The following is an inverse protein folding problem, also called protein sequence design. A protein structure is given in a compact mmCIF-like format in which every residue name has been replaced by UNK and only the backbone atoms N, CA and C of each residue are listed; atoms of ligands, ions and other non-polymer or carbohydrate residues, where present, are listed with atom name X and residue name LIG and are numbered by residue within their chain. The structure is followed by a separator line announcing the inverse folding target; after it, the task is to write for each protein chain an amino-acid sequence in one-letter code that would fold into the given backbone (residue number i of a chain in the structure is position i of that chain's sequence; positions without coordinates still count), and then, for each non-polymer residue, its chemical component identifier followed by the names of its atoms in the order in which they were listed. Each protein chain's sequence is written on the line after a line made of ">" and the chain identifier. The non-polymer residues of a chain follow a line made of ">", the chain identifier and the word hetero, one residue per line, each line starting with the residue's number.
data_IF_542524014864
#
_entry.id   IF_542524014864
#
_cell.length_a   1.000
_cell.length_b   1.000
_cell.length_c   1.000
_cell.angle_alpha   90.00
_cell.angle_beta   90.00
_cell.angle_gamma   90.00
#
_symmetry.space_group_name_H-M   'P 1'
#
loop_
_entity.id
_entity.type
_entity.pdbx_description
1 polymer ?
#
# COMPACT_ATOMS: atom_id res chain seq x y z
N UNK A 1 -13.21 8.79 5.71
CA UNK A 1 -13.10 8.31 4.28
C UNK A 1 -14.35 7.17 3.94
N UNK A 2 -14.61 7.36 3.01
CA UNK A 2 -15.83 5.95 2.65
C UNK A 2 -14.92 5.30 1.65
N UNK A 3 -15.81 4.53 1.45
CA UNK A 3 -15.29 3.41 0.10
C UNK A 3 -15.04 3.55 -1.28
N UNK A 4 -15.76 4.90 -1.82
CA UNK A 4 -15.37 5.33 -3.02
C UNK A 4 -14.09 5.95 -2.73
N UNK A 5 -13.78 7.08 -1.93
CA UNK A 5 -12.57 7.65 -1.43
C UNK A 5 -11.87 6.96 -1.39
N UNK A 6 -11.42 5.98 -0.79
CA UNK A 6 -10.21 4.87 -0.16
C UNK A 6 -10.24 4.13 -1.81
N UNK A 7 -11.06 3.62 -3.14
CA UNK A 7 -10.86 3.28 -4.11
C UNK A 7 -10.34 4.19 -5.17
N UNK A 8 -10.67 5.42 -5.31
CA UNK A 8 -9.67 6.55 -5.87
C UNK A 8 -8.67 6.40 -5.09
N UNK A 9 -8.30 6.55 -4.26
CA UNK A 9 -7.08 6.83 -3.51
C UNK A 9 -5.22 5.74 -4.02
N UNK A 10 -6.26 4.19 -4.04
CA UNK A 10 -5.78 2.94 -4.09
C UNK A 10 -5.27 3.19 -5.55
N UNK A 11 -6.57 3.26 -6.42
CA UNK A 11 -5.83 3.66 -7.88
C UNK A 11 -5.29 4.55 -8.30
N UNK A 12 -5.02 5.85 -7.68
CA UNK A 12 -4.40 6.79 -7.71
C UNK A 12 -2.70 7.01 -7.52
N UNK A 13 -2.74 6.42 -6.17
CA UNK A 13 -1.23 6.27 -5.30
C UNK A 13 -0.28 5.72 -6.02
N UNK A 14 0.77 5.97 -5.60
CA UNK A 14 1.88 5.38 -6.37
C UNK A 14 2.30 4.29 -5.28
N UNK A 15 3.54 3.18 -5.80
CA UNK A 15 4.19 2.00 -5.05
C UNK A 15 4.82 2.57 -3.52
N UNK A 16 4.95 3.87 -3.52
CA UNK A 16 5.68 4.57 -2.21
C UNK A 16 4.44 4.89 -0.82
N UNK A 17 3.33 5.15 -1.58
CA UNK A 17 2.24 5.33 -1.14
C UNK A 17 1.74 4.52 -0.59
N UNK A 18 1.10 3.60 -1.23
CA UNK A 18 0.79 2.23 -0.93
C UNK A 18 1.39 0.98 0.05
N UNK A 19 2.85 1.60 -0.07
CA UNK A 19 3.78 0.85 1.27
C UNK A 19 3.75 1.18 2.30
N UNK A 20 3.74 2.82 2.28
CA UNK A 20 3.39 3.27 3.45
C UNK A 20 2.30 3.22 4.76
N UNK A 21 0.95 3.31 3.66
CA UNK A 21 -0.20 2.75 3.66
C UNK A 21 -0.23 1.51 4.73
N UNK A 22 0.65 0.70 4.09
CA UNK A 22 0.42 -1.14 4.03
C UNK A 22 0.95 -0.75 6.15
N UNK A 23 2.11 -0.40 5.94
CA UNK A 23 3.03 -0.59 7.05
C UNK A 23 2.78 0.05 8.39
N UNK A 24 1.73 1.01 8.12
CA UNK A 24 1.70 2.39 9.38
C UNK A 24 0.01 2.01 10.05
N UNK A 25 -0.70 1.55 9.09
CA UNK A 25 -2.06 1.11 9.55
C UNK A 25 -2.16 -0.06 10.24
N UNK A 26 -2.95 0.03 11.32
CA UNK A 26 -3.36 -0.96 12.17
C UNK A 26 -4.00 -2.11 11.58
N UNK A 27 -3.58 -3.43 12.26
CA UNK A 27 -4.42 -4.49 12.33
C UNK A 27 -5.82 -3.93 12.11
N UNK A 28 -6.43 -4.86 10.77
CA UNK A 28 -8.09 -4.56 11.22
C UNK A 28 -8.59 -3.22 10.25
N UNK A 29 -7.08 -2.45 9.66
CA UNK A 29 -7.97 -1.16 8.82
C UNK A 29 -9.02 -0.88 7.28
N UNK A 30 -9.98 -0.81 7.49
CA UNK A 30 -10.82 -0.85 6.53
C UNK A 30 -10.11 -0.68 5.08
N UNK A 31 -8.96 -0.62 5.14
CA UNK A 31 -8.30 -0.56 3.99
C UNK A 31 -7.75 -1.84 3.40
N UNK A 32 -8.12 -2.52 3.92
CA UNK A 32 -7.32 -4.14 3.85
C UNK A 32 -8.48 -5.10 4.16
N UNK A 33 -9.80 -4.91 3.95
CA UNK A 33 -10.76 -5.84 4.61
C UNK A 33 -11.91 -5.56 3.10
N UNK A 34 -12.35 -6.48 2.53
CA UNK A 34 -13.80 -7.14 2.25
C UNK A 34 -12.77 -6.61 0.79
N UNK A 35 -13.86 -5.55 -0.15
CA UNK A 35 -13.70 -5.34 -1.82
C UNK A 35 -12.79 -4.22 -1.70
N UNK A 36 -12.43 -3.35 -0.76
CA UNK A 36 -11.42 -2.12 -0.30
C UNK A 36 -10.23 -3.36 -0.28
N UNK A 37 -9.69 -4.08 0.37
CA UNK A 37 -8.73 -5.08 0.98
C UNK A 37 -8.32 -5.57 -0.77
N UNK A 38 -9.40 -6.24 -1.30
CA UNK A 38 -9.31 -6.71 -2.23
C UNK A 38 -8.21 -5.99 -3.62
N UNK A 39 -8.97 -4.64 -3.65
CA UNK A 39 -8.57 -3.84 -4.63
C UNK A 39 -6.96 -3.28 -4.11
N UNK A 40 -6.72 -3.13 -2.82
CA UNK A 40 -5.25 -2.82 -2.59
C UNK A 40 -4.20 -3.90 -2.61
N UNK A 41 -4.57 -5.01 -2.41
CA UNK A 41 -3.89 -6.06 -2.60
C UNK A 41 -3.86 -6.32 -4.36
N UNK A 42 -4.76 -6.28 -5.54
CA UNK A 42 -4.23 -5.92 -6.80
C UNK A 42 -3.47 -5.16 -7.06
N UNK A 43 -4.12 -3.77 -6.77
CA UNK A 43 -2.56 -2.02 -6.88
C UNK A 43 -1.43 -2.59 -6.36
N UNK A 44 -1.22 -2.95 -4.93
CA UNK A 44 0.28 -2.71 -5.02
C UNK A 44 0.84 -4.13 -5.20
N UNK A 45 0.49 -4.84 -5.87
CA UNK A 45 1.01 -5.87 -6.28
C UNK A 45 1.58 -5.54 -8.09
N UNK A 46 0.59 -4.86 -8.78
CA UNK A 46 0.84 -4.37 -9.85
C UNK A 46 1.52 -3.32 -10.52
N UNK A 47 1.10 -2.63 -9.19
CA UNK A 47 2.40 -0.99 -9.08
C UNK A 47 4.32 -1.59 -8.95
N UNK A 48 4.09 -2.71 -7.94
CA UNK A 48 5.01 -3.24 -7.71
C UNK A 48 6.04 -4.12 -9.03
N UNK A 49 5.28 -4.93 -9.46
CA UNK A 49 5.76 -5.36 -10.78
C UNK A 49 5.97 -4.33 -11.79
N UNK A 50 5.36 -3.42 -11.91
CA UNK A 50 5.47 -1.97 -13.17
C UNK A 50 6.97 -1.34 -12.64
N UNK A 51 7.14 -1.33 -11.19
CA UNK A 51 8.52 -0.79 -11.17
C UNK A 51 9.69 -1.36 -10.91
N UNK A 52 9.43 -2.87 -11.01
CA UNK A 52 10.40 -3.57 -10.39
C UNK A 52 11.14 -4.19 -9.38
N UNK A 53 11.42 -5.42 -8.42
CA UNK A 53 11.95 -5.34 -7.97
C UNK A 53 12.83 -4.81 -6.97
N UNK A 54 13.79 -4.33 -7.84
CA UNK A 54 14.73 -3.31 -7.42
C UNK A 54 14.61 -2.06 -6.72
N UNK A 55 13.74 -1.67 -7.66
CA UNK A 55 13.32 0.18 -7.21
C UNK A 55 11.97 -0.40 -5.91
N UNK A 56 11.65 -1.81 -6.20
CA UNK A 56 10.57 -1.64 -5.25
C UNK A 56 11.37 -2.13 -3.70
N UNK A 57 12.46 -2.51 -3.94
CA UNK A 57 13.47 -2.87 -2.68
C UNK A 57 14.35 -1.45 -2.06
N UNK A 58 14.67 -0.53 -3.26
CA UNK A 58 14.92 0.53 -2.57
C UNK A 58 13.65 1.43 -2.11
N UNK A 59 12.67 1.60 -2.63
CA UNK A 59 11.91 2.27 -1.95
C UNK A 59 11.36 1.76 -0.36
N UNK A 60 11.13 -0.07 -0.04
CA UNK A 60 11.13 -0.42 1.04
C UNK A 60 12.24 -0.39 2.06
N UNK A 61 13.29 -0.17 1.80
CA UNK A 61 14.33 0.50 2.55
C UNK A 61 14.58 1.73 2.96
N UNK A 62 13.95 3.02 1.93
CA UNK A 62 13.47 4.21 2.28
C UNK A 62 12.60 4.58 3.13
N UNK A 63 11.59 3.85 3.23
CA UNK A 63 10.17 4.05 4.12
C UNK A 63 10.58 3.30 5.48
N UNK A 64 11.28 2.04 5.32
CA UNK A 64 12.08 2.05 7.07
C UNK A 64 10.65 1.13 7.83
N UNK A 65 10.99 0.77 8.59
CA UNK A 65 10.10 0.11 9.68
C UNK A 65 10.27 1.33 11.04
N UNK A 66 9.17 1.38 11.75
CA UNK A 66 9.49 2.18 13.08
C UNK A 66 10.33 1.03 13.63
N UNK A 67 11.45 0.87 14.25
CA UNK A 67 11.96 0.00 15.15
C UNK A 67 12.04 1.08 16.80
N UNK A 68 10.68 0.89 16.64
CA UNK A 68 10.56 1.03 18.56
C UNK A 68 10.72 -0.06 18.77
N UNK A 69 11.85 -0.57 19.20
CA UNK A 69 12.39 -1.67 20.45
C UNK A 69 11.79 -1.01 21.98
#
# INVERSE_FOLDING_TARGET
>A
MNDIDRLEYIKNADYEELLKLWRHEPVGSPWFVGKIGAAFTEAIRRKRNDIGALKAAEISKKIGWKNDI
#
